data_IF_257463415869
#
_entry.id   IF_257463415869
#
_cell.length_a   1.000
_cell.length_b   1.000
_cell.length_c   1.000
_cell.angle_alpha   90.00
_cell.angle_beta   90.00
_cell.angle_gamma   90.00
#
_symmetry.space_group_name_H-M   'P 1'
#
loop_
_entity.id
_entity.type
_entity.pdbx_description
1 polymer ?
#
# COMPACT_ATOMS: atom_id res chain seq x y z
N UNK A 1 -26.82 10.79 -20.01
CA UNK A 1 -26.38 10.23 -18.69
C UNK A 1 -25.62 8.93 -19.47
N UNK A 2 -24.44 9.42 -20.08
CA UNK A 2 -23.64 8.26 -20.51
C UNK A 2 -22.70 7.95 -19.33
N UNK A 3 -23.29 6.66 -18.47
CA UNK A 3 -22.78 6.15 -17.22
C UNK A 3 -20.95 5.67 -17.75
N UNK A 4 -20.14 6.16 -18.56
CA UNK A 4 -18.80 6.09 -18.45
C UNK A 4 -18.50 6.19 -17.01
N UNK A 5 -17.50 4.80 -16.62
CA UNK A 5 -17.08 4.79 -15.35
C UNK A 5 -15.47 5.75 -15.01
N UNK A 6 -15.47 6.23 -14.19
CA UNK A 6 -15.00 7.56 -14.37
C UNK A 6 -13.72 7.21 -13.96
N UNK A 7 -12.94 5.71 -14.18
CA UNK A 7 -11.45 5.31 -14.61
C UNK A 7 -11.45 4.09 -14.97
N UNK A 8 -11.59 3.48 -16.28
CA UNK A 8 -10.90 3.02 -16.46
C UNK A 8 -9.52 3.18 -16.28
N UNK A 9 -8.36 2.33 -15.37
CA UNK A 9 -7.05 2.11 -14.89
C UNK A 9 -6.45 1.66 -16.14
N UNK A 10 -5.25 2.07 -16.52
CA UNK A 10 -4.74 2.46 -17.12
C UNK A 10 -4.16 0.96 -17.35
N UNK A 11 -4.14 0.32 -18.58
CA UNK A 11 -3.96 -1.25 -19.20
C UNK A 11 -2.59 -1.83 -18.46
N UNK A 12 -1.39 -0.58 -18.86
CA UNK A 12 0.15 -0.33 -18.79
C UNK A 12 0.08 0.08 -16.99
N UNK A 13 -0.29 0.65 -16.61
CA UNK A 13 0.07 0.61 -15.03
C UNK A 13 -0.86 -0.28 -14.36
N UNK A 14 -1.75 -1.05 -14.56
CA UNK A 14 -2.45 -2.36 -14.12
C UNK A 14 -1.41 -3.28 -14.29
N UNK A 15 -0.70 -3.73 -15.66
CA UNK A 15 0.51 -4.49 -16.17
C UNK A 15 1.72 -4.30 -14.73
N UNK A 16 2.61 -2.92 -14.60
CA UNK A 16 3.25 -2.69 -14.15
C UNK A 16 3.10 -3.17 -12.69
N UNK A 17 1.59 -2.48 -12.03
CA UNK A 17 1.35 -3.06 -10.68
C UNK A 17 1.22 -4.58 -10.53
N UNK A 18 0.66 -5.66 -11.52
CA UNK A 18 0.83 -6.95 -11.40
C UNK A 18 2.34 -7.32 -11.30
N UNK A 19 3.34 -6.85 -11.78
CA UNK A 19 4.66 -6.98 -12.12
C UNK A 19 5.31 -6.98 -10.96
N UNK A 20 5.07 -5.76 -10.40
CA UNK A 20 5.39 -5.44 -8.75
C UNK A 20 4.81 -6.42 -8.04
N UNK A 21 3.46 -6.75 -7.82
CA UNK A 21 2.86 -7.44 -6.79
C UNK A 21 3.73 -9.02 -6.98
N UNK A 22 4.21 -9.68 -8.35
CA UNK A 22 4.98 -10.77 -8.56
C UNK A 22 5.79 -11.12 -7.61
N UNK A 23 6.59 -9.78 -7.96
CA UNK A 23 8.15 -9.36 -7.59
C UNK A 23 7.87 -9.22 -6.19
N UNK A 24 7.14 -8.89 -5.56
CA UNK A 24 7.21 -8.56 -4.30
C UNK A 24 6.52 -9.78 -3.28
N UNK A 25 6.03 -10.65 -3.81
CA UNK A 25 5.80 -11.96 -3.63
C UNK A 25 6.82 -13.10 -3.23
N UNK A 26 7.80 -12.69 -4.65
CA UNK A 26 9.00 -13.04 -3.97
C UNK A 26 9.79 -13.52 -2.59
N UNK A 27 10.90 -14.06 -2.52
CA UNK A 27 11.88 -13.94 -1.19
C UNK A 27 12.08 -13.05 -0.66
N UNK A 28 13.40 -11.66 -1.73
CA UNK A 28 13.49 -10.65 -1.60
C UNK A 28 12.03 -9.73 -1.52
N UNK A 29 11.42 -9.84 -2.00
CA UNK A 29 10.35 -9.01 -1.73
C UNK A 29 9.78 -9.14 -0.70
N UNK A 30 9.56 -10.50 -0.14
CA UNK A 30 9.10 -10.30 1.30
C UNK A 30 10.10 -9.64 2.50
N UNK A 31 10.90 -9.85 2.24
CA UNK A 31 12.02 -9.59 3.10
C UNK A 31 12.24 -7.94 3.09
N UNK A 32 12.45 -6.94 2.13
CA UNK A 32 11.78 -5.58 2.01
C UNK A 32 10.79 -5.44 2.47
N UNK A 33 9.65 -5.96 2.50
CA UNK A 33 8.27 -5.85 2.94
C UNK A 33 8.14 -5.91 4.61
N UNK A 34 9.08 -7.01 5.28
CA UNK A 34 9.32 -7.11 6.44
C UNK A 34 9.78 -6.17 7.28
N UNK A 35 10.98 -5.64 6.54
CA UNK A 35 11.65 -4.19 6.97
C UNK A 35 10.89 -3.03 7.02
N UNK A 36 10.05 -2.76 5.84
CA UNK A 36 9.35 -1.74 5.89
C UNK A 36 8.06 -1.82 7.02
N UNK A 37 7.87 -3.23 7.43
CA UNK A 37 7.14 -2.78 8.19
C UNK A 37 7.18 -2.77 9.56
N UNK A 38 8.87 -3.24 9.97
CA UNK A 38 9.29 -2.94 10.97
C UNK A 38 9.53 -1.09 11.36
N UNK A 39 10.08 -0.76 10.31
CA UNK A 39 10.54 0.89 10.30
C UNK A 39 9.11 1.71 10.44
N UNK A 40 7.59 1.18 10.00
CA UNK A 40 6.68 1.77 10.03
C UNK A 40 6.08 2.08 11.45
N UNK A 41 6.40 0.32 12.18
CA UNK A 41 6.16 0.43 13.46
C UNK A 41 6.50 1.16 14.12
N UNK A 42 7.87 1.11 14.37
CA UNK A 42 8.84 2.01 15.06
C UNK A 42 8.57 3.74 15.07
N UNK A 43 8.38 3.98 13.80
CA UNK A 43 8.56 5.42 13.62
C UNK A 43 6.73 5.73 13.99
N UNK A 44 5.74 4.99 13.55
CA UNK A 44 4.28 5.50 13.92
C UNK A 44 4.23 5.36 15.32
N UNK A 45 4.84 4.43 16.13
CA UNK A 45 4.79 4.19 17.36
C UNK A 45 5.25 5.73 18.29
N UNK A 46 5.42 6.76 17.30
CA UNK A 46 6.42 7.54 18.35
C UNK A 46 6.12 9.11 17.43
N UNK A 47 5.08 9.16 15.92
CA UNK A 47 4.15 9.95 15.73
C UNK A 47 2.98 10.30 15.87
N UNK A 48 2.45 11.15 16.23
CA UNK A 48 0.86 11.26 16.37
C UNK A 48 -0.25 11.78 15.50
N UNK A 49 -0.93 11.08 15.21
CA UNK A 49 -1.23 11.69 13.75
C UNK A 49 -2.46 10.16 13.91
N UNK A 50 -4.01 11.05 13.29
CA UNK A 50 -5.08 10.42 12.85
C UNK A 50 -5.25 9.76 11.46
N UNK A 51 -4.29 9.72 10.96
CA UNK A 51 -4.42 9.40 9.89
C UNK A 51 -2.98 8.97 9.02
N UNK A 52 -3.62 7.26 8.54
CA UNK A 52 -2.07 7.05 7.56
C UNK A 52 -2.69 6.48 6.49
N UNK A 53 -1.83 7.19 5.15
CA UNK A 53 -1.99 7.34 3.86
C UNK A 53 -0.95 6.23 3.23
N UNK A 54 -1.26 5.22 3.14
CA UNK A 54 -0.51 4.28 2.13
C UNK A 54 -0.83 3.94 0.75
N UNK A 55 0.30 4.23 -0.18
CA UNK A 55 0.39 4.13 -1.49
C UNK A 55 1.62 3.54 -2.29
N UNK A 56 0.92 2.11 -2.62
CA UNK A 56 2.28 1.49 -2.97
C UNK A 56 1.32 -0.03 -3.70
N UNK A 57 2.61 -1.32 -4.82
CA UNK A 57 1.57 -1.86 -5.28
C UNK A 57 1.77 -3.25 -4.20
N UNK A 58 2.67 -3.03 -2.76
CA UNK A 58 1.65 -4.35 -1.82
C UNK A 58 0.80 -4.53 -1.98
N UNK A 59 0.41 -5.34 -1.06
CA UNK A 59 -1.36 -5.72 -0.81
C UNK A 59 -1.52 -5.87 0.07
N UNK A 60 -0.33 -5.60 1.32
CA UNK A 60 -0.49 -6.25 2.65
C UNK A 60 -1.12 -4.37 3.47
N UNK A 61 -1.48 -5.24 4.55
CA UNK A 61 -2.38 -3.80 5.12
C UNK A 61 -0.78 -3.09 6.12
N UNK A 62 -0.75 -2.09 6.16
CA UNK A 62 0.24 -1.00 6.47
C UNK A 62 -0.02 -1.87 8.08
N UNK A 63 1.45 -1.85 9.19
CA UNK A 63 1.31 -1.66 10.57
C UNK A 63 0.24 -0.68 11.34
N UNK A 64 -0.51 -1.40 11.77
CA UNK A 64 -1.86 -0.94 13.17
C UNK A 64 -0.65 0.02 14.56
N UNK A 65 -0.49 1.40 14.16
CA UNK A 65 0.06 2.19 15.27
C UNK A 65 -1.42 2.33 16.37
N UNK A 66 -1.33 2.35 17.42
CA UNK A 66 -2.43 2.59 18.37
C UNK A 66 -3.26 4.05 18.00
N UNK A 67 -2.22 5.35 17.58
CA UNK A 67 -2.41 6.52 17.78
C UNK A 67 -3.16 6.46 16.07
N UNK A 68 -3.13 5.80 15.40
CA UNK A 68 -3.44 5.41 13.82
C UNK A 68 -5.25 5.46 13.83
N UNK A 69 -6.26 6.68 13.46
CA UNK A 69 -7.43 6.27 14.05
C UNK A 69 -8.01 6.04 12.49
N UNK A 70 -7.56 6.32 11.19
CA UNK A 70 -7.90 6.07 10.31
C UNK A 70 -6.75 5.66 9.05
N UNK A 71 -6.89 4.42 8.25
CA UNK A 71 -6.10 4.27 6.95
C UNK A 71 -6.79 3.78 6.08
N UNK A 72 -6.15 4.74 5.15
CA UNK A 72 -6.41 4.97 3.71
C UNK A 72 -5.16 4.57 2.69
N UNK A 73 -5.90 3.25 1.51
CA UNK A 73 -5.33 2.88 1.28
C UNK A 73 -5.27 2.89 -0.48
N UNK A 74 -4.55 3.65 -1.13
CA UNK A 74 -4.72 4.20 -2.46
C UNK A 74 -3.57 3.14 -3.13
N UNK A 75 -4.49 2.83 -4.49
CA UNK A 75 -3.18 1.77 -5.39
C UNK A 75 -4.24 1.37 -5.90
N UNK A 76 -3.87 0.25 -7.39
CA UNK A 76 -4.35 -0.25 -7.98
C UNK A 76 -5.54 -1.38 -6.82
N UNK A 77 -6.77 -2.05 -7.28
CA UNK A 77 -7.90 -2.79 -7.16
C UNK A 77 -6.77 -4.19 -6.59
#
# INVERSE_FOLDING_TARGET
MTDEAFAQADPEWLALIRAAREWLSGPLGQLLLEEERRVLDEELGRYFGGYLVHYGPSAQNPPVAPQVQRNVRLGAP
#
